data_IF_950687154039
#
_entry.id   IF_950687154039
#
_cell.length_a   1.000
_cell.length_b   1.000
_cell.length_c   1.000
_cell.angle_alpha   90.00
_cell.angle_beta   90.00
_cell.angle_gamma   90.00
#
_symmetry.space_group_name_H-M   'P 1'
#
loop_
_entity.id
_entity.type
_entity.pdbx_description
1 polymer ?
#
# COMPACT_ATOMS: atom_id res chain seq x y z
N UNK A 1 -3.95 9.17 -8.35
CA UNK A 1 -2.46 9.51 -8.08
C UNK A 1 -1.97 10.82 -7.38
N UNK A 2 -3.06 11.59 -6.78
CA UNK A 2 -2.03 12.95 -5.96
C UNK A 2 -2.93 12.71 -4.79
N UNK A 3 -2.36 12.25 -3.75
CA UNK A 3 -2.57 12.26 -2.40
C UNK A 3 -1.67 13.21 -1.71
N UNK A 4 -1.37 13.89 -1.03
CA UNK A 4 -0.20 14.54 -0.12
C UNK A 4 1.00 13.44 -0.09
N UNK A 5 0.49 12.04 0.25
CA UNK A 5 1.84 11.06 0.20
C UNK A 5 2.83 10.90 -1.09
N UNK A 6 2.01 10.99 -1.71
CA UNK A 6 2.75 10.71 -3.45
C UNK A 6 3.23 11.62 -3.92
N UNK A 7 2.70 12.87 -3.14
CA UNK A 7 3.60 14.30 -3.51
C UNK A 7 4.97 14.18 -3.02
N UNK A 8 5.21 13.88 -1.42
CA UNK A 8 6.34 13.31 -0.52
C UNK A 8 7.08 12.71 -1.24
N UNK A 9 6.51 11.54 -1.77
CA UNK A 9 7.63 10.16 -1.98
C UNK A 9 8.11 10.78 -3.45
N UNK A 10 7.33 11.42 -4.42
CA UNK A 10 7.47 11.90 -5.51
C UNK A 10 8.61 13.04 -5.73
N UNK A 11 8.39 13.89 -4.75
CA UNK A 11 9.67 14.79 -4.44
C UNK A 11 11.49 14.41 -3.82
N UNK A 12 10.54 13.44 -2.79
CA UNK A 12 12.21 12.42 -2.44
C UNK A 12 12.80 11.48 -3.09
N UNK A 13 11.78 11.20 -4.21
CA UNK A 13 12.80 10.40 -5.25
C UNK A 13 13.16 10.93 -6.35
N UNK A 14 12.82 12.52 -6.79
CA UNK A 14 13.82 13.36 -7.13
C UNK A 14 14.75 13.40 -6.72
N UNK A 15 14.75 14.15 -5.79
CA UNK A 15 16.00 14.74 -4.82
C UNK A 15 17.01 13.54 -4.91
N UNK A 16 16.79 12.13 -4.63
CA UNK A 16 17.60 11.38 -4.85
C UNK A 16 18.05 11.30 -6.49
N UNK A 17 17.42 11.10 -7.13
CA UNK A 17 17.46 10.99 -8.54
C UNK A 17 18.53 12.12 -9.15
N UNK A 18 18.09 13.32 -8.76
CA UNK A 18 18.80 14.46 -9.38
C UNK A 18 20.18 14.83 -8.88
N UNK A 19 19.60 14.97 -7.73
CA UNK A 19 20.85 15.45 -6.66
C UNK A 19 21.45 14.62 -5.75
N UNK A 20 21.64 13.33 -5.84
CA UNK A 20 21.85 12.54 -5.54
C UNK A 20 23.65 12.34 -4.88
N UNK A 21 24.11 12.56 -6.04
CA UNK A 21 25.85 12.84 -5.91
C UNK A 21 26.16 13.81 -4.97
N UNK A 22 25.13 14.80 -4.66
CA UNK A 22 25.63 16.23 -4.20
C UNK A 22 24.90 15.95 -2.82
N UNK A 23 24.55 15.11 -2.33
CA UNK A 23 23.76 14.71 -0.71
C UNK A 23 24.84 13.59 -0.54
N UNK A 24 25.00 14.34 1.10
CA UNK A 24 25.90 13.21 1.81
C UNK A 24 25.29 12.27 2.42
N UNK A 25 25.83 11.32 2.85
CA UNK A 25 25.18 10.23 3.86
C UNK A 25 23.89 10.40 4.22
N UNK A 26 24.08 11.39 5.17
CA UNK A 26 23.08 11.87 5.96
C UNK A 26 21.87 12.19 5.47
N UNK A 27 21.90 13.04 4.76
CA UNK A 27 20.60 13.52 3.79
C UNK A 27 20.14 12.44 2.79
N UNK A 28 20.88 11.65 1.97
CA UNK A 28 19.93 10.70 1.51
C UNK A 28 19.88 9.59 2.60
N UNK A 29 20.10 9.36 3.87
CA UNK A 29 19.55 8.53 4.79
C UNK A 29 18.11 8.88 5.14
N UNK A 30 17.87 9.92 5.51
CA UNK A 30 16.81 10.92 5.75
C UNK A 30 15.91 10.60 4.45
N UNK A 31 16.01 11.17 3.46
CA UNK A 31 15.35 11.18 2.11
C UNK A 31 14.80 9.67 2.03
N UNK A 32 15.58 8.47 1.82
CA UNK A 32 15.11 7.12 1.95
C UNK A 32 14.03 6.90 3.13
N UNK A 33 14.63 7.24 3.94
CA UNK A 33 13.57 7.12 5.67
C UNK A 33 12.38 7.86 5.17
N UNK A 34 11.95 9.38 4.23
CA UNK A 34 10.96 9.33 4.52
C UNK A 34 9.86 8.94 2.96
N UNK A 35 10.68 8.39 1.94
CA UNK A 35 10.16 7.51 1.27
C UNK A 35 9.38 6.39 1.95
N UNK A 36 10.37 5.52 2.54
CA UNK A 36 9.80 4.09 3.11
C UNK A 36 8.55 4.88 4.11
N UNK A 37 8.48 5.49 4.98
CA UNK A 37 7.80 6.08 5.50
C UNK A 37 5.88 6.68 4.89
N UNK A 38 6.33 6.98 3.77
CA UNK A 38 5.20 7.49 2.91
C UNK A 38 4.33 6.10 2.02
N UNK A 39 5.39 5.46 2.25
CA UNK A 39 5.19 4.14 1.49
C UNK A 39 4.41 3.28 2.49
N UNK A 40 4.77 3.25 3.18
CA UNK A 40 3.81 2.40 4.43
C UNK A 40 2.74 3.14 5.16
N UNK A 41 2.92 4.66 4.83
CA UNK A 41 1.23 4.84 5.38
C UNK A 41 0.38 4.77 4.23
N UNK A 42 0.19 4.88 2.85
CA UNK A 42 0.05 4.51 1.59
C UNK A 42 -0.76 2.89 2.10
N UNK A 43 0.13 1.85 2.46
CA UNK A 43 -0.33 0.75 2.76
C UNK A 43 -1.01 0.19 4.05
N UNK A 44 -1.24 1.31 5.16
CA UNK A 44 -2.19 1.68 5.79
C UNK A 44 -3.29 2.14 5.61
N UNK A 45 -3.04 2.80 4.66
CA UNK A 45 -4.63 3.56 4.21
C UNK A 45 -5.28 2.42 3.49
N UNK A 46 -4.62 1.94 2.47
CA UNK A 46 -5.00 0.71 1.65
C UNK A 46 -6.01 -0.04 2.25
N UNK A 47 -5.27 -0.47 3.58
CA UNK A 47 -5.69 -1.80 4.11
C UNK A 47 -7.15 -1.02 4.82
N UNK A 48 -6.84 -0.07 5.56
CA UNK A 48 -8.14 0.75 6.37
C UNK A 48 -9.06 0.91 4.85
N UNK A 49 -9.09 1.19 3.97
CA UNK A 49 -10.24 1.21 2.53
C UNK A 49 -10.77 -0.01 2.32
N UNK A 50 -9.85 -1.25 2.13
CA UNK A 50 -10.13 -2.24 2.20
C UNK A 50 -11.15 -3.19 3.16
N UNK A 51 -11.06 -2.69 4.41
CA UNK A 51 -11.35 -3.40 5.81
C UNK A 51 -12.87 -2.81 5.42
N UNK A 52 -12.61 -1.32 5.48
CA UNK A 52 -13.88 -0.11 4.95
C UNK A 52 -14.92 -0.98 4.10
N UNK A 53 -14.03 -1.47 3.19
CA UNK A 53 -14.93 -1.93 2.18
C UNK A 53 -15.85 -3.30 2.13
N UNK A 54 -15.21 -3.98 3.00
CA UNK A 54 -15.64 -5.50 3.59
C UNK A 54 -16.74 -4.74 4.24
N UNK A 55 -16.81 -4.08 5.61
CA UNK A 55 -17.72 -4.41 6.57
C UNK A 55 -19.02 -3.39 5.62
N UNK A 56 -19.02 -2.75 4.67
CA UNK A 56 -20.20 -2.50 4.06
C UNK A 56 -20.99 -3.71 3.22
N UNK A 57 -20.23 -5.04 2.92
CA UNK A 57 -21.16 -5.90 2.11
C UNK A 57 -22.02 -6.70 3.01
N UNK A 58 -23.36 -6.63 2.41
CA UNK A 58 -24.26 -7.27 3.22
C UNK A 58 -24.23 -8.99 2.59
N UNK A 59 -24.11 -9.45 3.97
CA UNK A 59 -23.63 -10.82 3.93
C UNK A 59 -24.97 -11.44 3.48
N UNK A 60 -25.06 -12.45 2.61
CA UNK A 60 -25.92 -13.14 1.25
C UNK A 60 -26.05 -14.27 2.37
N UNK A 61 -26.77 -14.85 2.62
CA UNK A 61 -26.88 -16.20 3.33
C UNK A 61 -27.38 -17.54 2.21
N UNK A 62 -26.27 -17.81 1.61
CA UNK A 62 -26.96 -19.01 0.39
C UNK A 62 -27.31 -20.65 1.04
N UNK A 63 -27.97 -21.69 0.80
CA UNK A 63 -27.64 -22.28 0.51
C UNK A 63 -26.52 -23.41 -0.32
N UNK A 64 -25.37 -23.64 0.67
CA UNK A 64 -24.32 -24.11 -0.92
C UNK A 64 -23.91 -25.99 0.16
N UNK A 65 -23.53 -26.67 -1.34
CA UNK A 65 -23.10 -27.50 -1.18
C UNK A 65 -21.60 -27.67 -0.76
N UNK A 66 -21.54 -27.90 0.62
CA UNK A 66 -19.60 -28.03 1.23
C UNK A 66 -19.14 -29.58 0.39
N UNK A 67 -19.48 -30.28 0.38
CA UNK A 67 -19.34 -31.52 -0.34
C UNK A 67 -18.81 -31.11 -1.71
N UNK A 68 -19.47 -30.36 -3.03
CA UNK A 68 -18.72 -30.37 -3.56
C UNK A 68 -17.90 -28.85 -3.99
N UNK A 69 -17.60 -28.02 -2.77
CA UNK A 69 -16.95 -26.95 -3.03
C UNK A 69 -15.43 -27.58 -2.39
N UNK A 70 -15.28 -28.41 -1.58
CA UNK A 70 -14.20 -29.04 -1.00
C UNK A 70 -13.40 -29.98 -2.21
N UNK A 71 -14.27 -30.71 -3.21
CA UNK A 71 -13.93 -31.18 -4.20
C UNK A 71 -13.45 -30.55 -5.50
N UNK A 72 -13.63 -29.18 -5.86
CA UNK A 72 -13.37 -27.88 -6.65
C UNK A 72 -11.79 -27.47 -6.14
N UNK A 73 -11.75 -27.39 -4.82
CA UNK A 73 -10.17 -26.56 -4.82
C UNK A 73 -9.15 -27.45 -4.45
N UNK A 74 -9.36 -28.76 -4.99
CA UNK A 74 -8.48 -29.73 -5.50
C UNK A 74 -7.48 -29.70 -6.73
N UNK A 75 -7.40 -28.59 -7.10
CA UNK A 75 -6.09 -28.38 -8.34
C UNK A 75 -5.08 -27.37 -7.65
#
# INVERSE_FOLDING_TARGET
>A
MRSPLGVIDGYSTLLLNDYGSQLDEQAKYYIQRICLAAERMNDHIEHMLSLHQLSRVEIQPQTINLSNMAQATKN
#
